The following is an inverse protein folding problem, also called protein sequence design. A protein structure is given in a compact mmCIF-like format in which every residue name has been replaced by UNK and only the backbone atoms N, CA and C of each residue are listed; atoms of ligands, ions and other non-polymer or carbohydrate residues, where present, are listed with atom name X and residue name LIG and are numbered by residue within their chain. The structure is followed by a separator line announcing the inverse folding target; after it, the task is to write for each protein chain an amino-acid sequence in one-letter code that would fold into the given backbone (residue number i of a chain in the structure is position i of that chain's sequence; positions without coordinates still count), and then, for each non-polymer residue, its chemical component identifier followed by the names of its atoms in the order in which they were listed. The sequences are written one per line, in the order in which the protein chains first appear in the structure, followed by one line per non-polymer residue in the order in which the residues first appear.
data_IF_881072940256
#
_entry.id   IF_881072940256
#
_cell.length_a   1.000
_cell.length_b   1.000
_cell.length_c   1.000
_cell.angle_alpha   90.00
_cell.angle_beta   90.00
_cell.angle_gamma   90.00
#
_symmetry.space_group_name_H-M   'P 1'
#
loop_
_entity.id
_entity.type
_entity.pdbx_description
1 polymer ?
#
# COMPACT_ATOMS: atom_id res chain seq x y z
N UNK A 1 6.14 18.54 9.38
CA UNK A 1 4.78 17.75 9.31
C UNK A 1 5.12 16.57 8.29
N UNK A 2 4.17 15.45 8.71
CA UNK A 2 4.28 14.43 7.84
C UNK A 2 3.67 14.13 6.68
N UNK A 3 3.79 13.21 5.67
CA UNK A 3 2.40 13.09 4.24
C UNK A 3 2.25 11.93 4.46
N UNK A 4 0.97 11.46 4.44
CA UNK A 4 -0.14 10.41 4.80
C UNK A 4 -0.65 10.47 3.17
N UNK A 5 -0.64 8.98 2.97
CA UNK A 5 -1.51 8.71 1.77
C UNK A 5 -2.73 7.47 2.06
N UNK A 6 -3.81 8.29 2.66
CA UNK A 6 -5.04 7.55 2.62
C UNK A 6 -5.55 6.97 1.70
N UNK A 7 -6.25 5.75 1.33
CA UNK A 7 -7.10 5.43 0.22
C UNK A 7 -8.54 4.37 0.96
N UNK A 8 -9.76 5.44 0.45
CA UNK A 8 -11.25 5.46 0.87
C UNK A 8 -11.70 4.63 0.02
N UNK A 9 -12.70 3.84 0.93
CA UNK A 9 -13.05 2.39 -1.09
C UNK A 9 -14.75 2.88 -0.42
N UNK A 10 -15.47 2.76 -1.65
CA UNK A 10 -16.95 2.57 -1.68
C UNK A 10 -17.12 1.46 -0.54
N UNK A 11 -18.24 1.34 -0.28
CA UNK A 11 -18.87 -0.09 0.29
C UNK A 11 -19.05 -0.91 -0.30
N UNK A 12 -18.52 -2.48 -0.34
CA UNK A 12 -18.08 -3.48 -1.57
C UNK A 12 -17.41 -2.80 -2.36
N UNK A 13 -17.06 -2.10 -3.13
CA UNK A 13 -16.98 -1.39 -3.83
C UNK A 13 -17.40 -1.14 -5.00
N UNK A 14 -18.76 -0.42 -4.64
CA UNK A 14 -19.76 -0.31 -5.60
C UNK A 14 -18.73 0.87 -6.96
N UNK A 15 -19.36 0.61 -7.90
CA UNK A 15 -18.61 1.69 -8.92
C UNK A 15 -19.73 2.31 -8.88
N UNK A 16 -19.48 3.70 -8.09
CA UNK A 16 -20.25 4.72 -7.76
C UNK A 16 -19.59 6.44 -7.90
N UNK A 17 -18.41 6.61 -8.18
CA UNK A 17 -17.33 7.60 -8.26
C UNK A 17 -17.24 8.05 -9.57
N UNK A 18 -18.05 8.93 -10.14
CA UNK A 18 -17.14 9.52 -11.24
C UNK A 18 -16.70 11.52 -11.09
N UNK A 19 -16.08 11.92 -12.01
CA UNK A 19 -16.02 12.85 -12.26
C UNK A 19 -16.55 13.93 -10.90
N UNK A 20 -17.67 13.99 -11.22
CA UNK A 20 -18.82 14.98 -10.46
C UNK A 20 -18.60 14.91 -9.03
N UNK A 21 -18.83 13.71 -8.59
CA UNK A 21 -19.06 13.46 -7.41
C UNK A 21 -17.61 13.12 -6.17
N UNK A 22 -16.40 12.65 -7.46
CA UNK A 22 -15.30 13.19 -6.72
C UNK A 22 -14.65 14.44 -6.76
N UNK A 23 -15.15 15.97 -7.57
CA UNK A 23 -14.70 16.81 -7.17
C UNK A 23 -15.06 16.99 -6.18
N UNK A 24 -17.05 16.98 -5.79
CA UNK A 24 -17.61 17.38 -4.60
C UNK A 24 -16.85 16.66 -3.02
N UNK A 25 -16.14 15.64 -3.46
CA UNK A 25 -16.05 15.03 -2.56
C UNK A 25 -14.70 15.33 -2.52
N UNK A 26 -13.99 16.06 -2.74
CA UNK A 26 -12.39 16.89 -3.04
C UNK A 26 -12.86 18.17 -2.05
N UNK A 27 -13.94 19.00 -2.52
CA UNK A 27 -14.31 20.29 -1.88
C UNK A 27 -14.66 19.72 -0.26
N UNK A 28 -15.58 18.70 -0.21
CA UNK A 28 -15.91 18.53 1.25
C UNK A 28 -14.49 17.96 2.44
N UNK A 29 -12.92 17.91 1.20
CA UNK A 29 -12.06 17.36 1.94
C UNK A 29 -11.27 18.54 2.41
N UNK A 30 -11.56 19.69 1.69
CA UNK A 30 -10.65 21.15 1.61
C UNK A 30 -11.42 21.52 2.80
N UNK A 31 -12.80 21.97 2.98
CA UNK A 31 -13.97 22.34 3.88
C UNK A 31 -13.33 21.88 5.21
N UNK A 32 -12.85 20.38 5.51
CA UNK A 32 -13.16 19.91 6.97
C UNK A 32 -11.11 19.78 6.95
N UNK A 33 -10.66 20.07 6.19
CA UNK A 33 -8.95 19.51 6.54
C UNK A 33 -8.12 20.68 7.42
N UNK A 34 -8.43 22.01 7.24
CA UNK A 34 -7.95 22.89 8.15
C UNK A 34 -8.16 22.88 9.61
N UNK A 35 -9.00 22.44 10.04
CA UNK A 35 -9.93 22.22 11.38
C UNK A 35 -8.89 20.89 12.04
N UNK A 36 -8.08 19.84 11.21
CA UNK A 36 -7.15 19.24 11.94
C UNK A 36 -5.67 19.46 11.10
N UNK A 37 -4.98 20.95 11.15
CA UNK A 37 -4.00 21.45 10.78
C UNK A 37 -3.62 20.39 9.26
N UNK A 38 -4.44 20.01 8.50
CA UNK A 38 -3.82 19.47 7.64
C UNK A 38 -4.84 20.32 6.18
N UNK A 39 -3.37 19.73 5.34
CA UNK A 39 -3.34 20.38 3.85
C UNK A 39 -3.10 19.51 2.38
N UNK A 40 -4.21 19.30 2.10
CA UNK A 40 -4.04 18.67 0.13
C UNK A 40 -3.30 18.91 -0.22
N UNK A 41 -2.65 17.78 -0.66
CA UNK A 41 -1.33 18.11 -1.75
C UNK A 41 -2.15 17.49 -3.23
N UNK A 42 -2.33 16.26 -3.02
CA UNK A 42 -2.74 15.57 -4.60
C UNK A 42 -4.05 14.76 -4.19
N UNK A 43 -4.79 14.60 -5.38
CA UNK A 43 -6.28 13.97 -4.73
C UNK A 43 -6.66 13.30 -5.94
N UNK A 44 -6.93 11.91 -6.70
CA UNK A 44 -7.38 11.54 -7.43
C UNK A 44 -8.23 9.91 -7.35
N UNK A 45 -9.10 9.88 -8.47
CA UNK A 45 -10.04 8.98 -7.95
C UNK A 45 -10.31 7.95 -9.14
N UNK A 46 -10.92 6.15 -9.01
CA UNK A 46 -10.90 5.55 -9.66
C UNK A 46 -13.21 5.13 -9.30
N UNK A 47 -13.39 4.59 -10.24
CA UNK A 47 -14.73 4.41 -10.23
C UNK A 47 -15.59 3.62 -8.67
N UNK A 48 -14.29 3.22 -8.13
CA UNK A 48 -14.77 2.72 -6.48
C UNK A 48 -14.21 3.41 -5.42
N UNK A 49 -13.13 4.18 -5.73
CA UNK A 49 -12.28 4.50 -4.72
C UNK A 49 -11.39 5.82 -4.99
N UNK A 50 -11.06 6.25 -3.98
CA UNK A 50 -10.15 7.81 -3.80
C UNK A 50 -9.00 7.40 -3.32
N UNK A 51 -7.89 7.80 -4.22
CA UNK A 51 -6.63 8.26 -3.48
C UNK A 51 -6.34 9.19 -3.05
N UNK A 52 -5.74 10.05 -1.77
CA UNK A 52 -5.55 11.05 -1.19
C UNK A 52 -4.23 11.42 -0.88
N UNK A 53 -3.53 12.36 -0.83
CA UNK A 53 -2.44 12.61 -0.21
C UNK A 53 -2.31 14.15 0.63
N UNK A 54 -1.74 14.07 1.51
CA UNK A 54 -1.73 15.18 2.35
C UNK A 54 -1.24 15.55 3.44
N UNK A 55 -0.32 16.55 3.95
CA UNK A 55 0.12 17.29 4.81
C UNK A 55 -0.91 16.70 5.74
N UNK A 56 -0.15 16.89 7.31
CA UNK A 56 -0.73 16.42 8.66
C UNK A 56 0.40 16.69 9.96
N UNK A 57 0.13 17.48 10.79
CA UNK A 57 0.78 17.29 11.69
C UNK A 57 1.03 16.12 12.84
N UNK A 58 2.14 15.45 13.33
CA UNK A 58 2.44 14.61 13.86
C UNK A 58 1.55 13.99 14.79
N UNK A 59 0.90 14.99 15.84
CA UNK A 59 -0.25 14.65 16.93
C UNK A 59 -1.72 14.86 16.71
N UNK A 60 -1.77 15.09 14.92
CA UNK A 60 -3.03 15.09 14.79
C UNK A 60 -4.11 13.45 14.33
N UNK A 61 -4.96 13.55 15.29
CA UNK A 61 -5.63 12.35 15.49
C UNK A 61 -6.53 11.97 14.11
N UNK A 62 -5.52 11.07 13.14
CA UNK A 62 -6.19 11.03 11.81
C UNK A 62 -7.06 10.04 11.76
N UNK A 63 -7.23 9.28 12.35
CA UNK A 63 -8.59 8.47 12.65
C UNK A 63 -9.99 9.18 12.74
N UNK A 64 -10.03 9.83 13.88
CA UNK A 64 -10.72 11.03 14.08
C UNK A 64 -11.19 12.14 12.75
N UNK A 65 -10.16 12.28 12.14
CA UNK A 65 -9.99 13.24 10.81
C UNK A 65 -10.80 12.16 10.21
N UNK A 66 -10.16 11.45 9.45
CA UNK A 66 -10.76 10.07 8.34
C UNK A 66 -12.41 9.99 8.59
N UNK A 67 -12.87 9.48 10.03
CA UNK A 67 -14.09 9.24 10.21
C UNK A 67 -14.89 10.11 10.11
N UNK A 68 -14.52 11.55 10.72
CA UNK A 68 -15.43 12.79 10.34
C UNK A 68 -15.34 13.58 9.03
N UNK A 69 -14.50 13.14 8.05
CA UNK A 69 -14.64 13.22 7.14
C UNK A 69 -15.44 12.17 6.15
N UNK A 70 -15.21 11.10 6.66
CA UNK A 70 -16.63 10.02 5.66
C UNK A 70 -17.95 9.62 6.15
N UNK A 71 -18.04 10.73 7.43
CA UNK A 71 -19.08 10.99 8.10
C UNK A 71 -20.10 11.76 7.33
N UNK A 72 -19.27 13.50 7.19
CA UNK A 72 -19.85 14.23 6.51
C UNK A 72 -20.02 13.71 5.03
N UNK A 73 -18.74 13.21 4.35
CA UNK A 73 -19.44 13.51 2.76
C UNK A 73 -20.60 12.41 2.20
N UNK A 74 -20.26 11.22 3.32
CA UNK A 74 -21.14 10.51 3.06
C UNK A 74 -22.77 10.97 3.23
N UNK A 75 -22.90 11.11 4.19
CA UNK A 75 -24.44 12.31 4.31
C UNK A 75 -24.53 13.66 2.55
N UNK A 76 -23.56 14.54 2.69
CA UNK A 76 -24.00 15.44 2.03
C UNK A 76 -23.77 15.02 0.73
N UNK A 77 -23.08 13.69 -0.08
CA UNK A 77 -23.14 13.40 -1.61
C UNK A 77 -24.36 12.22 -1.73
N UNK A 78 -25.07 11.67 -0.51
CA UNK A 78 -26.37 11.40 -0.51
C UNK A 78 -27.93 11.81 -0.68
N UNK A 79 -27.20 13.50 0.01
CA UNK A 79 -28.29 14.78 -0.39
C UNK A 79 -28.30 14.92 -1.60
N UNK A 80 -26.97 15.85 -2.17
CA UNK A 80 -26.95 16.51 -3.24
C UNK A 80 -27.07 14.99 -4.43
N UNK A 81 -26.98 13.73 -4.00
CA UNK A 81 -26.73 12.67 -5.34
C UNK A 81 -27.99 11.79 -4.85
N UNK A 82 -28.98 12.17 -5.22
CA UNK A 82 -30.30 11.05 -4.45
C UNK A 82 -30.16 9.77 -5.17
N UNK A 83 -29.83 9.81 -6.36
CA UNK A 83 -29.72 8.39 -7.04
C UNK A 83 -28.81 7.83 -7.03
N UNK A 84 -27.71 7.87 -5.91
CA UNK A 84 -26.53 7.01 -6.01
C UNK A 84 -27.39 6.24 -4.96
N UNK A 85 -28.18 6.47 -3.93
CA UNK A 85 -28.63 5.96 -3.12
C UNK A 85 -29.20 4.27 -3.25
N UNK A 86 -29.65 4.17 -4.76
CA UNK A 86 -30.24 2.78 -5.21
C UNK A 86 -28.68 2.22 -5.43
N UNK A 87 -27.39 2.48 -6.00
CA UNK A 87 -26.77 2.07 -6.01
C UNK A 87 -25.64 1.37 -4.74
N UNK A 88 -26.26 1.81 -3.81
CA UNK A 88 -25.48 1.54 -2.50
C UNK A 88 -26.09 0.50 -1.74
N UNK A 89 -25.06 -0.17 -0.92
CA UNK A 89 -25.65 -1.36 -0.44
C UNK A 89 -26.30 -0.73 0.76
N UNK A 90 -27.58 -0.97 1.56
CA UNK A 90 -28.40 -0.39 2.98
C UNK A 90 -27.90 0.93 2.88
N UNK A 91 -27.29 2.06 1.22
CA UNK A 91 -26.89 3.59 1.77
C UNK A 91 -26.13 3.70 2.28
N UNK A 92 -24.87 2.46 2.74
CA UNK A 92 -23.59 2.67 3.21
C UNK A 92 -22.47 3.35 2.22
N UNK A 93 -21.97 4.54 2.32
CA UNK A 93 -21.64 5.17 1.15
C UNK A 93 -20.12 4.42 1.21
N UNK A 94 -19.01 4.92 2.07
CA UNK A 94 -17.73 4.50 2.27
C UNK A 94 -17.86 3.00 3.14
N UNK A 95 -16.41 2.49 2.80
CA UNK A 95 -16.31 1.18 3.70
C UNK A 95 -15.71 1.75 5.29
N UNK A 96 -16.52 0.65 6.04
CA UNK A 96 -15.77 1.12 7.78
C UNK A 96 -14.30 1.01 7.66
N UNK A 97 -13.51 0.24 7.36
CA UNK A 97 -11.84 -0.11 6.80
C UNK A 97 -11.90 1.17 5.79
N UNK A 98 -9.95 1.86 6.13
CA UNK A 98 -9.49 2.66 5.45
C UNK A 98 -8.35 2.52 5.08
N UNK A 99 -7.42 2.63 4.84
CA UNK A 99 -5.95 2.03 4.15
C UNK A 99 -5.00 3.41 4.56
N UNK A 100 -4.18 3.49 5.10
CA UNK A 100 -3.73 4.70 6.00
C UNK A 100 -2.06 4.89 5.64
N UNK A 101 -1.33 4.93 4.83
CA UNK A 101 0.17 4.61 4.56
C UNK A 101 0.99 6.18 4.74
N UNK A 102 2.21 6.37 5.16
CA UNK A 102 3.00 7.17 5.75
C UNK A 102 4.05 6.98 4.18
N UNK A 103 4.45 7.96 3.44
CA UNK A 103 5.39 7.79 2.34
C UNK A 103 6.70 7.35 2.97
N UNK A 104 6.81 7.13 4.23
CA UNK A 104 8.32 6.25 4.45
C UNK A 104 9.63 7.16 3.84
N UNK A 105 10.49 6.24 2.89
CA UNK A 105 11.32 6.38 1.86
C UNK A 105 11.41 7.01 0.75
N UNK A 106 9.66 6.79 0.36
CA UNK A 106 9.59 7.24 -1.43
C UNK A 106 9.60 8.93 -1.12
N UNK A 107 9.68 9.22 -2.53
CA UNK A 107 9.84 10.82 -2.03
C UNK A 107 8.22 11.26 -2.21
N UNK A 108 8.09 12.53 -2.34
CA UNK A 108 6.32 13.04 -2.40
C UNK A 108 6.37 12.82 -3.48
N UNK A 109 6.94 13.39 -4.95
CA UNK A 109 6.76 13.21 -6.16
C UNK A 109 6.50 11.65 -6.55
N UNK A 110 7.45 10.74 -6.70
CA UNK A 110 6.99 9.49 -6.60
C UNK A 110 5.37 9.31 -6.48
N UNK A 111 5.02 9.14 -5.08
CA UNK A 111 3.82 9.02 -4.81
C UNK A 111 2.18 9.99 -5.17
N UNK A 112 3.27 11.27 -5.86
CA UNK A 112 1.91 12.40 -6.24
C UNK A 112 2.09 11.42 -8.02
N UNK A 113 3.34 11.18 -8.50
CA UNK A 113 3.08 10.65 -9.88
C UNK A 113 2.17 9.22 -10.13
N UNK A 114 2.52 8.64 -8.77
CA UNK A 114 1.23 6.94 -8.49
C UNK A 114 0.30 7.61 -8.74
N UNK A 115 -0.14 8.16 -7.69
CA UNK A 115 -1.48 8.80 -7.57
C UNK A 115 -2.54 9.48 -9.15
N UNK A 116 -1.51 10.39 -9.91
CA UNK A 116 -2.28 10.92 -10.59
C UNK A 116 -2.02 9.86 -11.92
N UNK A 117 -1.35 8.53 -12.06
CA UNK A 117 -1.63 7.54 -12.88
C UNK A 117 -2.40 6.34 -12.59
N UNK A 118 -3.47 6.79 -11.55
CA UNK A 118 -4.48 6.12 -10.96
C UNK A 118 -5.95 6.43 -11.86
N UNK A 119 -6.80 5.50 -12.01
CA UNK A 119 -8.16 6.12 -13.34
C UNK A 119 -7.67 6.51 -14.80
N UNK A 120 -6.37 6.49 -15.06
CA UNK A 120 -6.27 6.36 -16.32
C UNK A 120 -6.10 4.90 -17.10
N UNK A 121 -6.74 4.57 -18.15
CA UNK A 121 -6.82 3.51 -18.66
C UNK A 121 -5.62 2.35 -18.90
N UNK A 122 -4.47 3.23 -18.87
CA UNK A 122 -3.47 3.23 -18.97
C UNK A 122 -2.61 2.74 -17.77
N UNK A 123 -3.49 2.73 -16.36
CA UNK A 123 -2.95 2.35 -15.32
C UNK A 123 -3.11 0.74 -14.90
N UNK A 124 -3.75 0.22 -15.76
CA UNK A 124 -3.34 -1.37 -15.74
C UNK A 124 -2.17 -1.96 -16.12
N UNK A 125 -1.38 -0.98 -17.00
CA UNK A 125 -0.14 -1.57 -17.39
C UNK A 125 0.98 -1.07 -16.55
N UNK A 126 0.12 -0.10 -15.66
CA UNK A 126 1.68 0.11 -14.81
C UNK A 126 1.64 -0.98 -13.28
N UNK A 127 0.62 -1.81 -13.15
CA UNK A 127 0.69 -2.51 -12.35
C UNK A 127 0.96 -4.04 -12.76
N UNK A 128 1.32 -3.99 -14.37
CA UNK A 128 2.07 -5.20 -14.54
C UNK A 128 3.78 -4.89 -14.07
N UNK A 129 3.81 -3.92 -14.56
CA UNK A 129 5.40 -3.23 -14.98
C UNK A 129 5.90 -3.11 -13.24
N UNK A 130 4.87 -3.08 -12.12
CA UNK A 130 5.26 -2.92 -10.98
C UNK A 130 5.87 -4.22 -10.27
N UNK A 131 4.87 -5.42 -10.71
CA UNK A 131 4.71 -6.50 -10.45
C UNK A 131 6.39 -7.38 -10.95
N UNK A 132 6.38 -6.94 -12.31
CA UNK A 132 7.54 -7.25 -12.98
C UNK A 132 9.14 -7.12 -12.65
N UNK A 133 8.98 -6.01 -11.40
CA UNK A 133 10.06 -4.81 -10.93
C UNK A 133 10.43 -5.68 -10.09
N UNK A 134 9.53 -6.27 -8.97
CA UNK A 134 9.19 -7.21 -7.74
C UNK A 134 9.67 -8.35 -8.01
N UNK A 135 9.03 -8.94 -9.33
CA UNK A 135 9.68 -10.34 -9.58
C UNK A 135 11.08 -10.26 -10.13
N UNK A 136 11.60 -9.88 -10.67
CA UNK A 136 12.73 -9.17 -11.07
C UNK A 136 13.81 -9.31 -9.76
N UNK A 137 13.64 -8.55 -9.02
CA UNK A 137 13.81 -8.38 -7.52
C UNK A 137 14.63 -9.67 -6.88
N UNK A 138 13.06 -10.42 -6.98
CA UNK A 138 13.63 -11.48 -5.97
C UNK A 138 13.83 -12.64 -6.96
N UNK A 139 14.07 -12.39 -8.77
CA UNK A 139 14.68 -13.70 -8.93
C UNK A 139 15.91 -12.87 -9.11
N UNK A 140 16.68 -11.97 -8.66
CA UNK A 140 18.06 -11.56 -8.49
C UNK A 140 18.26 -11.99 -7.02
N UNK A 141 17.75 -11.61 -5.79
CA UNK A 141 18.40 -12.58 -4.98
C UNK A 141 18.09 -13.89 -4.58
N UNK A 142 17.14 -14.26 -5.41
CA UNK A 142 17.44 -15.89 -5.53
C UNK A 142 18.34 -16.44 -6.22
N UNK A 143 18.73 -15.46 -7.44
CA UNK A 143 19.88 -16.21 -8.14
C UNK A 143 21.94 -15.81 -7.10
N UNK A 144 21.60 -14.67 -6.20
CA UNK A 144 22.47 -14.18 -5.50
C UNK A 144 23.19 -15.00 -4.49
N UNK A 145 21.81 -15.41 -4.10
CA UNK A 145 21.69 -16.67 -2.70
C UNK A 145 22.39 -17.81 -2.97
N UNK A 146 21.69 -18.47 -4.00
CA UNK A 146 21.99 -19.60 -5.26
C UNK A 146 23.58 -19.77 -5.57
N UNK A 147 24.03 -18.77 -5.60
CA UNK A 147 25.45 -18.38 -6.12
C UNK A 147 26.48 -18.11 -5.13
N UNK A 148 26.08 -17.82 -4.25
CA UNK A 148 26.50 -17.59 -2.43
C UNK A 148 27.06 -18.95 -1.84
N UNK A 149 25.77 -20.09 -2.18
CA UNK A 149 25.59 -20.73 -1.73
C UNK A 149 26.65 -22.11 -2.27
N UNK A 150 26.50 -22.03 -3.54
CA UNK A 150 27.42 -22.71 -4.64
C UNK A 150 28.79 -22.54 -4.19
N UNK A 151 29.42 -21.17 -4.10
CA UNK A 151 30.92 -20.53 -3.33
C UNK A 151 31.02 -21.40 -2.11
N UNK A 152 30.16 -21.34 -0.79
CA UNK A 152 30.28 -22.04 0.53
C UNK A 152 30.46 -23.29 -0.12
N UNK A 153 29.76 -24.04 -1.10
CA UNK A 153 29.59 -26.03 -1.09
C UNK A 153 31.16 -25.97 -1.43
N UNK A 154 31.45 -24.96 -2.42
CA UNK A 154 33.08 -25.42 -3.46
C UNK A 154 34.37 -25.54 -2.35
N UNK A 155 33.80 -24.03 -1.48
CA UNK A 155 34.88 -23.90 0.14
C UNK A 155 35.17 -25.03 0.65
N UNK A 156 33.71 -25.98 0.74
CA UNK A 156 33.72 -26.71 2.16
C UNK A 156 34.41 -27.93 0.96
N UNK A 157 34.63 -28.33 -0.04
CA UNK A 157 35.17 -29.33 -0.45
C UNK A 157 36.28 -29.04 -1.06
N UNK A 158 36.84 -27.90 -0.82
CA UNK A 158 38.42 -27.75 -1.06
C UNK A 158 38.96 -27.99 0.39
N UNK A 159 38.43 -27.70 1.31
CA UNK A 159 38.64 -27.78 2.69
C UNK A 159 38.72 -29.23 3.25
N UNK A 160 37.84 -29.98 2.80
CA UNK A 160 37.73 -31.58 2.71
C UNK A 160 38.90 -32.38 2.41
N UNK A 161 39.67 -31.80 1.83
CA UNK A 161 41.09 -32.12 1.35
C UNK A 161 41.65 -32.19 1.50
N UNK A 162 41.79 -31.31 3.10
CA UNK A 162 43.20 -30.41 3.95
C UNK A 162 42.70 -30.49 5.40
N UNK A 163 42.86 -31.81 6.23
CA UNK A 163 43.42 -31.67 7.58
C UNK A 163 42.13 -31.92 8.70
N UNK A 164 41.51 -32.42 9.30
CA UNK A 164 40.42 -32.63 10.61
C UNK A 164 40.55 -31.65 11.75
N UNK A 165 40.54 -30.62 11.47
CA UNK A 165 40.50 -29.36 12.36
C UNK A 165 39.28 -28.05 12.13
N UNK A 166 38.20 -28.54 11.35
CA UNK A 166 37.30 -27.22 11.15
C UNK A 166 36.06 -28.00 11.80
N UNK A 167 35.92 -28.47 12.91
CA UNK A 167 34.51 -29.16 13.39
C UNK A 167 33.56 -28.13 13.79
N UNK A 168 33.86 -27.08 14.05
CA UNK A 168 32.80 -25.75 14.45
C UNK A 168 32.47 -25.05 13.45
N UNK A 169 32.92 -25.11 11.95
CA UNK A 169 31.95 -23.80 11.06
C UNK A 169 30.75 -24.17 10.64
N UNK A 170 30.29 -25.94 10.75
CA UNK A 170 29.59 -26.48 10.24
C UNK A 170 27.90 -25.92 11.08
N UNK A 171 28.41 -25.84 12.47
CA UNK A 171 27.25 -25.53 13.47
C UNK A 171 26.97 -23.93 12.98
N UNK A 172 27.49 -22.94 12.60
CA UNK A 172 27.18 -21.93 12.49
C UNK A 172 26.32 -21.21 10.93
N UNK A 173 26.37 -22.22 10.24
CA UNK A 173 25.98 -21.80 8.99
C UNK A 173 24.37 -23.24 8.72
N UNK A 174 24.59 -24.05 9.61
CA UNK A 174 22.64 -24.52 9.93
C UNK A 174 22.01 -22.88 10.57
N UNK A 175 22.69 -22.64 11.64
CA UNK A 175 21.57 -21.74 12.56
C UNK A 175 21.77 -20.38 11.68
N UNK A 176 22.21 -19.95 10.69
CA UNK A 176 21.71 -19.13 9.95
C UNK A 176 20.91 -19.39 9.11
N UNK A 177 21.03 -20.87 8.29
CA UNK A 177 20.00 -21.13 7.44
C UNK A 177 18.61 -21.41 7.91
N UNK A 178 18.75 -21.83 9.29
CA UNK A 178 17.35 -22.28 10.16
C UNK A 178 16.74 -20.46 10.85
N UNK A 179 17.53 -19.67 10.77
CA UNK A 179 16.95 -18.13 11.05
C UNK A 179 16.58 -17.96 9.86
N UNK A 180 16.63 -18.13 9.11
CA UNK A 180 16.21 -17.51 7.64
C UNK A 180 15.28 -18.06 6.59
N UNK A 181 14.90 -19.30 7.59
CA UNK A 181 13.68 -20.26 7.25
C UNK A 181 12.42 -19.36 8.12
N UNK A 182 12.23 -19.18 8.93
CA UNK A 182 11.30 -18.94 9.72
C UNK A 182 10.95 -17.26 9.90
N UNK A 183 11.83 -16.34 8.88
CA UNK A 183 11.21 -15.43 8.18
C UNK A 183 10.53 -15.34 7.09
N UNK A 184 9.20 -16.29 7.45
CA UNK A 184 8.17 -16.61 6.22
C UNK A 184 7.41 -14.74 6.45
N UNK A 185 7.46 -13.99 5.29
CA UNK A 185 6.67 -13.09 5.23
C UNK A 185 4.97 -13.14 5.79
N UNK A 186 4.47 -12.97 6.23
CA UNK A 186 3.34 -13.31 7.01
C UNK A 186 2.33 -12.49 5.91
N UNK A 187 1.95 -13.23 4.96
CA UNK A 187 1.61 -12.45 3.68
C UNK A 187 0.89 -14.03 2.50
N UNK A 188 -0.65 -14.52 3.17
CA UNK A 188 -1.38 -15.45 2.37
C UNK A 188 -2.62 -15.24 3.42
N UNK A 189 -3.70 -15.19 2.29
CA UNK A 189 -5.12 -15.52 2.79
C UNK A 189 -5.71 -14.63 3.77
N UNK A 190 -6.59 -13.73 3.13
CA UNK A 190 -8.19 -14.27 3.08
C UNK A 190 -8.74 -14.05 2.18
N UNK A 191 -9.25 -15.33 1.94
CA UNK A 191 -10.57 -15.74 1.27
C UNK A 191 -11.54 -15.09 0.90
N UNK A 192 -12.29 -14.63 -0.22
CA UNK A 192 -13.12 -13.97 -0.54
C UNK A 192 -14.77 -14.70 -0.19
N UNK A 193 -15.39 -14.44 0.75
CA UNK A 193 -16.82 -14.98 0.55
C UNK A 193 -17.47 -13.77 0.19
#
# INVERSE_FOLDING_TARGET
MLHYHPILCIKYRHKVIDDTISNRLKEIFVKIAPAYNIMLEEWNHDIDHVHILFRGHPNTEMSKFINTYKSASSRIIKKEFSTIRQSLWKEMFWSQSFCLLTTGNATVDMIKQYIQSQGSKDGKQSNEVQSTSYLKAILFFTTSISAFIATISALSLINSSRSDSVKGLGSIVFFFISGFLLLRPFFLFTRPL
#
